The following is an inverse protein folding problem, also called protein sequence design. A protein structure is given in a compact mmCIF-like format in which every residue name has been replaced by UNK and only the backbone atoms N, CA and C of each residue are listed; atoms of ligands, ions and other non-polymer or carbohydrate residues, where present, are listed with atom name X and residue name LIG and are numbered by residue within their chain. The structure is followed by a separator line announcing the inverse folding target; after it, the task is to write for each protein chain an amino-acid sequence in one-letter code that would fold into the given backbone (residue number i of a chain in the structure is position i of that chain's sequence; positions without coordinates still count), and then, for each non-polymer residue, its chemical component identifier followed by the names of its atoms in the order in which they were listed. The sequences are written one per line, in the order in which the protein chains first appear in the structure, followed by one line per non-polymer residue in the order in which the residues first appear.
data_IF_932373864913
#
_entry.id   IF_932373864913
#
_cell.length_a   1.000
_cell.length_b   1.000
_cell.length_c   1.000
_cell.angle_alpha   90.00
_cell.angle_beta   90.00
_cell.angle_gamma   90.00
#
_symmetry.space_group_name_H-M   'P 1'
#
loop_
_entity.id
_entity.type
_entity.pdbx_description
1 polymer ?
#
# COMPACT_ATOMS: atom_id res chain seq x y z
N UNK A 1 2.00 -6.53 -16.38
CA UNK A 1 1.89 -6.78 -14.93
C UNK A 1 1.19 -5.57 -14.53
N UNK A 2 1.72 -4.32 -15.31
CA UNK A 2 0.81 -2.96 -14.89
C UNK A 2 -0.53 -2.70 -15.00
N UNK A 3 -1.18 -3.49 -16.10
CA UNK A 3 -2.44 -2.93 -16.28
C UNK A 3 -3.60 -4.40 -15.51
N UNK A 4 -2.70 -5.18 -14.93
CA UNK A 4 -3.70 -5.81 -14.01
C UNK A 4 -4.03 -5.37 -12.76
N UNK A 5 -4.02 -4.35 -12.32
CA UNK A 5 -4.56 -3.49 -11.22
C UNK A 5 -4.25 -2.04 -11.12
N UNK A 6 -4.89 -1.25 -10.96
CA UNK A 6 -4.86 0.58 -10.85
C UNK A 6 -3.89 1.34 -10.63
N UNK A 7 -3.33 0.29 -9.01
CA UNK A 7 -2.23 0.74 -8.76
C UNK A 7 -1.18 0.45 -9.23
N UNK A 8 -1.00 -0.49 -10.33
CA UNK A 8 0.69 -0.53 -11.45
C UNK A 8 0.25 0.03 -11.69
N UNK A 9 -0.67 1.01 -12.75
CA UNK A 9 -0.55 2.28 -13.49
C UNK A 9 0.16 3.52 -12.73
N UNK A 10 -0.34 3.59 -11.31
CA UNK A 10 -0.06 4.44 -10.49
C UNK A 10 1.49 4.54 -10.35
N UNK A 11 2.23 3.34 -9.79
CA UNK A 11 3.11 2.79 -9.62
C UNK A 11 3.91 3.05 -11.05
N UNK A 12 3.81 2.93 -11.72
CA UNK A 12 4.39 3.39 -12.81
C UNK A 12 4.67 4.56 -13.57
N UNK A 13 3.83 4.88 -13.01
CA UNK A 13 3.91 7.06 -13.43
C UNK A 13 4.50 7.75 -12.77
N UNK A 14 4.66 7.16 -11.01
CA UNK A 14 5.39 7.56 -10.02
C UNK A 14 6.90 6.87 -10.48
N UNK A 15 7.06 6.48 -10.70
CA UNK A 15 8.47 5.33 -10.87
C UNK A 15 9.19 6.00 -12.47
N UNK A 16 8.34 6.09 -13.39
CA UNK A 16 8.92 7.04 -14.62
C UNK A 16 9.28 8.30 -14.02
N UNK A 17 8.63 9.37 -13.68
CA UNK A 17 8.53 10.43 -13.00
C UNK A 17 9.86 10.98 -12.59
N UNK A 18 9.58 9.91 -11.35
CA UNK A 18 10.99 10.17 -10.23
C UNK A 18 12.03 9.72 -11.19
N UNK A 19 12.20 8.92 -11.97
CA UNK A 19 13.87 8.73 -13.09
C UNK A 19 14.14 10.31 -13.66
N UNK A 20 12.90 10.39 -14.43
CA UNK A 20 13.28 12.22 -14.77
C UNK A 20 13.74 13.24 -14.45
N UNK A 21 13.69 13.43 -12.86
CA UNK A 21 13.54 14.71 -11.73
C UNK A 21 14.99 14.26 -10.75
N UNK A 22 15.70 12.85 -10.95
CA UNK A 22 16.65 12.80 -9.95
C UNK A 22 17.90 12.27 -10.63
N UNK A 23 19.28 12.42 -10.01
CA UNK A 23 20.68 12.49 -10.55
C UNK A 23 20.53 10.88 -10.85
N UNK A 24 20.51 10.01 -10.00
CA UNK A 24 20.34 8.49 -9.86
C UNK A 24 19.48 7.45 -8.98
N UNK A 25 19.56 6.55 -9.23
CA UNK A 25 18.40 5.68 -8.79
C UNK A 25 18.76 5.37 -7.14
N UNK A 26 19.80 5.57 -6.81
CA UNK A 26 19.46 5.75 -5.39
C UNK A 26 19.21 6.86 -4.93
N UNK A 27 19.33 8.06 -5.91
CA UNK A 27 18.40 9.15 -5.14
C UNK A 27 16.56 8.90 -5.57
N UNK A 28 16.30 8.29 -6.47
CA UNK A 28 15.20 8.22 -7.08
C UNK A 28 14.86 7.39 -5.37
N UNK A 29 15.14 6.24 -5.51
CA UNK A 29 14.69 5.39 -3.84
C UNK A 29 14.64 6.01 -2.51
N UNK A 30 15.41 6.82 -2.30
CA UNK A 30 15.71 7.65 -0.66
C UNK A 30 14.56 8.51 -0.81
N UNK A 31 14.48 9.23 -2.09
CA UNK A 31 13.45 10.16 -1.99
C UNK A 31 11.57 9.33 -1.97
N UNK A 32 11.42 8.32 -2.84
CA UNK A 32 10.53 7.97 -2.76
C UNK A 32 9.90 6.79 -2.05
N UNK A 33 11.00 6.48 -0.94
CA UNK A 33 11.04 5.29 0.70
C UNK A 33 9.59 5.63 1.00
N UNK A 34 9.84 6.73 1.36
CA UNK A 34 7.47 7.11 1.79
C UNK A 34 6.75 6.68 1.10
N UNK A 35 7.04 7.27 -0.12
CA UNK A 35 6.04 6.28 -1.26
C UNK A 35 5.67 5.28 -1.52
N UNK A 36 6.66 4.49 -1.40
CA UNK A 36 6.56 2.98 -1.68
C UNK A 36 5.93 2.38 -0.53
N UNK A 37 6.60 2.42 0.46
CA UNK A 37 6.29 2.07 1.88
C UNK A 37 4.23 2.21 1.71
N UNK A 38 3.86 3.64 1.73
CA UNK A 38 2.73 3.67 2.04
C UNK A 38 2.03 2.99 0.60
N UNK A 39 2.19 2.95 -0.08
CA UNK A 39 1.57 1.93 -1.45
C UNK A 39 1.87 0.77 -0.46
N UNK A 40 2.97 -0.09 -0.40
CA UNK A 40 2.96 -1.35 0.32
C UNK A 40 1.95 -1.48 1.40
N UNK A 41 2.02 -0.41 2.47
CA UNK A 41 1.31 -0.31 3.72
C UNK A 41 -0.58 -0.78 3.17
N UNK A 42 -1.09 -0.02 2.23
CA UNK A 42 -2.42 0.30 1.25
C UNK A 42 -2.91 -1.31 0.99
N UNK A 43 -1.47 -1.74 0.39
CA UNK A 43 -2.03 -2.82 -0.69
C UNK A 43 -2.17 -4.58 0.27
N UNK A 44 -1.28 -3.84 1.47
CA UNK A 44 -1.66 -5.17 2.52
C UNK A 44 -3.00 -4.29 3.27
N UNK A 45 -3.07 -3.64 3.67
CA UNK A 45 -4.57 -3.03 3.88
C UNK A 45 -5.37 -3.98 3.44
N UNK A 46 -5.89 -3.57 1.74
CA UNK A 46 -7.02 -4.45 1.09
C UNK A 46 -7.05 -5.79 1.27
N UNK A 47 -5.51 -6.30 1.18
CA UNK A 47 -5.60 -8.15 1.27
C UNK A 47 -6.46 -8.49 3.18
N UNK A 48 -5.95 -7.66 4.00
CA UNK A 48 -6.61 -7.77 5.24
C UNK A 48 -7.98 -7.53 4.97
N UNK A 49 -8.57 -6.40 4.73
CA UNK A 49 -9.96 -6.37 4.76
C UNK A 49 -10.72 -7.29 4.03
N UNK A 50 -10.00 -7.89 3.32
CA UNK A 50 -10.78 -8.93 2.11
C UNK A 50 -10.81 -10.24 3.19
N UNK A 51 -9.77 -10.12 3.88
CA UNK A 51 -9.42 -11.73 4.61
C UNK A 51 -10.36 -11.91 5.87
N UNK A 52 -10.70 -10.56 6.36
CA UNK A 52 -11.94 -10.51 7.96
C UNK A 52 -12.91 -9.63 6.95
N UNK A 53 -13.51 -9.77 6.10
CA UNK A 53 -14.66 -9.01 5.69
C UNK A 53 -16.13 -9.09 6.30
N UNK A 54 -16.00 -11.04 6.43
CA UNK A 54 -17.14 -10.83 7.60
C UNK A 54 -17.03 -10.62 8.84
N UNK A 55 -15.87 -10.53 9.41
CA UNK A 55 -15.69 -10.10 10.70
C UNK A 55 -16.35 -8.60 10.64
N UNK A 56 -15.55 -7.73 9.24
CA UNK A 56 -15.77 -6.74 9.24
C UNK A 56 -17.06 -6.22 9.38
N UNK A 57 -18.37 -6.82 8.92
CA UNK A 57 -19.70 -6.51 9.04
C UNK A 57 -20.16 -6.11 9.74
N UNK A 58 -19.87 -6.74 11.12
CA UNK A 58 -20.37 -6.69 12.14
C UNK A 58 -19.69 -5.32 12.61
N UNK A 59 -19.09 -4.42 12.69
CA UNK A 59 -18.23 -3.61 13.45
C UNK A 59 -18.78 -2.45 13.17
N UNK A 60 -18.67 -1.09 14.28
CA UNK A 60 -18.61 0.06 14.27
C UNK A 60 -17.61 0.65 13.50
N UNK A 61 -17.19 1.75 13.21
CA UNK A 61 -16.73 2.56 12.44
C UNK A 61 -15.05 3.03 13.32
N UNK A 62 -14.92 2.69 15.04
CA UNK A 62 -13.80 2.58 15.34
C UNK A 62 -13.25 1.14 15.81
N UNK A 63 -14.58 0.09 15.64
CA UNK A 63 -13.69 -0.89 16.43
C UNK A 63 -13.01 -1.57 15.09
N UNK A 64 -13.64 -1.40 13.69
CA UNK A 64 -12.86 -1.75 12.38
C UNK A 64 -11.52 -1.06 12.42
N UNK A 65 -11.38 0.51 12.90
CA UNK A 65 -10.04 1.14 13.11
C UNK A 65 -8.66 0.51 13.69
N UNK A 66 -9.82 0.03 14.96
CA UNK A 66 -8.49 -0.29 15.74
C UNK A 66 -8.34 -2.18 15.54
N UNK A 67 -9.24 -2.70 14.74
CA UNK A 67 -8.75 -3.84 14.61
C UNK A 67 -8.29 -4.07 12.86
N UNK A 68 -8.50 -3.40 12.26
CA UNK A 68 -7.26 -3.36 10.79
C UNK A 68 -5.99 -2.52 11.27
N UNK A 69 -5.59 -1.51 12.13
CA UNK A 69 -4.47 -1.36 12.80
C UNK A 69 -3.66 -2.42 13.50
N UNK A 70 -4.65 -3.04 14.24
CA UNK A 70 -3.88 -4.28 15.04
C UNK A 70 -3.51 -5.34 13.74
N UNK A 71 -4.24 -5.86 12.73
CA UNK A 71 -3.83 -6.63 11.98
C UNK A 71 -2.74 -6.09 11.08
N UNK A 72 -2.49 -4.71 10.86
CA UNK A 72 -1.54 -4.21 10.06
C UNK A 72 -0.64 -4.73 10.49
N UNK A 73 -0.26 -4.62 11.66
CA UNK A 73 1.34 -4.54 13.18
C UNK A 73 1.46 -5.98 13.26
N UNK A 74 0.72 -7.09 12.41
CA UNK A 74 0.98 -8.76 12.35
C UNK A 74 1.80 -8.93 11.10
N UNK A 75 2.81 -9.50 10.84
CA UNK A 75 3.90 -10.12 9.97
C UNK A 75 3.05 -10.44 8.62
N UNK A 76 2.58 -10.35 7.54
CA UNK A 76 1.98 -11.18 6.97
C UNK A 76 2.53 -12.44 6.58
N UNK A 77 2.10 -13.63 6.69
CA UNK A 77 1.90 -15.19 6.98
C UNK A 77 1.14 -15.96 5.99
#
# INVERSE_FOLDING_TARGET
AKDLVPEGRGLEAVAQGSQMIVKDDHDALRRNKHLYDSLYAYCKLRIIKEKHKEKLSGMDRKQRYEFLRAEMKKPLR
#
